data_IF_880790396414
#
_entry.id   IF_880790396414
#
_cell.length_a   1.000
_cell.length_b   1.000
_cell.length_c   1.000
_cell.angle_alpha   90.00
_cell.angle_beta   90.00
_cell.angle_gamma   90.00
#
_symmetry.space_group_name_H-M   'P 1'
#
loop_
_entity.id
_entity.type
_entity.pdbx_description
1 polymer ?
#
# COMPACT_ATOMS: atom_id res chain seq x y z
N UNK A 1 -0.79 -32.89 14.74
CA UNK A 1 -1.94 -32.19 14.23
C UNK A 1 -2.34 -32.42 12.80
N UNK A 2 -2.97 -32.92 12.05
CA UNK A 2 -3.08 -33.91 10.99
C UNK A 2 -3.73 -32.80 10.31
N UNK A 3 -3.57 -33.01 8.75
CA UNK A 3 -3.81 -32.10 7.56
C UNK A 3 -5.32 -32.62 7.05
N UNK A 4 -5.71 -33.34 7.58
CA UNK A 4 -6.95 -34.49 6.71
C UNK A 4 -8.45 -33.76 6.98
N UNK A 5 -7.99 -32.41 8.09
CA UNK A 5 -9.61 -31.77 8.72
C UNK A 5 -10.28 -30.67 7.79
N UNK A 6 -9.53 -30.41 6.45
CA UNK A 6 -10.07 -29.13 5.63
C UNK A 6 -10.95 -29.70 4.68
N UNK A 7 -11.69 -30.91 5.05
CA UNK A 7 -12.45 -31.18 4.13
C UNK A 7 -14.28 -31.05 4.18
N UNK A 8 -14.55 -29.23 4.62
CA UNK A 8 -15.92 -29.25 3.93
C UNK A 8 -16.05 -27.86 3.65
N UNK A 9 -15.70 -27.68 2.08
CA UNK A 9 -16.02 -26.25 1.64
C UNK A 9 -17.36 -26.46 1.08
N UNK A 10 -18.38 -25.61 1.15
CA UNK A 10 -19.38 -25.52 1.08
C UNK A 10 -20.00 -25.87 -0.91
N UNK A 11 -20.72 -25.76 -1.61
CA UNK A 11 -20.65 -26.05 -2.50
C UNK A 11 -20.47 -24.63 -3.42
N UNK A 12 -19.99 -24.50 -4.59
CA UNK A 12 -19.34 -24.08 -5.73
C UNK A 12 -20.66 -22.51 -6.07
N UNK A 13 -20.77 -21.30 -5.27
CA UNK A 13 -21.72 -20.51 -5.63
C UNK A 13 -21.70 -20.76 -7.32
N UNK A 14 -23.05 -20.67 -7.73
CA UNK A 14 -23.32 -20.36 -9.26
C UNK A 14 -22.80 -19.57 -9.77
N UNK A 15 -21.89 -19.80 -11.27
CA UNK A 15 -21.75 -18.22 -11.88
C UNK A 15 -22.56 -17.63 -12.52
N UNK A 16 -24.25 -17.13 -11.81
CA UNK A 16 -24.92 -15.86 -12.63
C UNK A 16 -24.21 -14.89 -11.67
N UNK A 17 -23.46 -14.33 -12.78
CA UNK A 17 -22.88 -13.08 -12.72
C UNK A 17 -23.74 -11.66 -11.60
N UNK A 18 -22.79 -11.41 -10.31
CA UNK A 18 -23.76 -10.22 -9.60
C UNK A 18 -23.98 -9.23 -10.84
N UNK A 19 -25.20 -8.77 -10.87
CA UNK A 19 -25.72 -7.25 -11.13
C UNK A 19 -25.23 -6.60 -9.98
N UNK A 20 -24.25 -6.05 -10.40
CA UNK A 20 -23.27 -5.01 -9.50
C UNK A 20 -24.45 -3.79 -9.35
N UNK A 21 -25.43 -3.65 -8.49
CA UNK A 21 -26.34 -2.47 -8.20
C UNK A 21 -25.37 -2.01 -7.58
N UNK A 22 -24.58 -0.89 -8.14
CA UNK A 22 -24.07 0.71 -7.31
C UNK A 22 -25.71 1.15 -6.92
N UNK A 23 -24.95 0.75 -5.87
CA UNK A 23 -26.59 1.41 -4.80
C UNK A 23 -26.19 2.70 -4.34
N UNK A 24 -26.58 3.47 -4.61
CA UNK A 24 -26.20 5.30 -3.97
C UNK A 24 -26.48 5.06 -2.86
N UNK A 25 -24.63 5.35 -2.62
CA UNK A 25 -24.95 6.18 -0.77
C UNK A 25 -25.88 5.84 0.78
N UNK A 26 -25.42 4.77 1.23
CA UNK A 26 -26.03 4.30 1.87
C UNK A 26 -25.64 5.31 3.13
N UNK A 27 -26.49 7.15 3.49
CA UNK A 27 -25.77 7.90 4.10
C UNK A 27 -24.76 7.78 5.50
N UNK A 28 -24.49 6.60 6.39
CA UNK A 28 -24.17 5.98 7.50
C UNK A 28 -23.13 7.15 7.64
N UNK A 29 -22.33 5.50 6.63
CA UNK A 29 -20.19 5.38 6.92
C UNK A 29 -19.73 6.61 5.84
N UNK A 30 -20.44 6.86 4.58
CA UNK A 30 -19.79 8.34 4.16
C UNK A 30 -20.28 9.40 5.04
N UNK A 31 -20.78 9.72 6.11
CA UNK A 31 -20.99 10.69 6.69
C UNK A 31 -20.12 9.94 8.18
N UNK A 32 -19.42 9.12 8.42
CA UNK A 32 -18.95 8.59 9.23
C UNK A 32 -16.97 9.18 8.87
N UNK A 33 -16.90 8.56 7.60
CA UNK A 33 -15.12 8.65 7.02
C UNK A 33 -15.54 10.58 7.04
N UNK A 34 -16.27 11.12 6.71
CA UNK A 34 -16.28 12.89 6.68
C UNK A 34 -15.84 13.37 7.95
N UNK A 35 -16.97 12.84 9.03
CA UNK A 35 -16.60 13.03 10.06
C UNK A 35 -14.96 13.56 11.05
N UNK A 36 -15.18 11.55 10.48
CA UNK A 36 -13.55 11.32 11.10
C UNK A 36 -12.07 11.98 10.19
N UNK A 37 -12.15 12.58 9.55
CA UNK A 37 -11.48 13.17 8.62
C UNK A 37 -11.48 14.58 9.01
N UNK A 38 -12.32 15.35 9.29
CA UNK A 38 -12.82 16.61 9.83
C UNK A 38 -12.72 16.15 11.41
N UNK A 39 -12.30 15.30 12.03
CA UNK A 39 -11.67 15.21 13.24
C UNK A 39 -10.32 15.07 13.01
N UNK A 40 -9.33 14.59 12.25
CA UNK A 40 -8.43 14.50 11.59
C UNK A 40 -7.44 15.80 11.94
N UNK A 41 -8.27 16.35 10.76
CA UNK A 41 -7.65 17.96 10.31
C UNK A 41 -7.74 18.90 11.71
N UNK A 42 -8.72 18.64 12.71
CA UNK A 42 -9.32 19.53 13.76
C UNK A 42 -7.98 18.97 15.02
N UNK A 43 -7.57 17.97 15.32
CA UNK A 43 -6.69 17.31 16.06
C UNK A 43 -5.14 17.23 15.63
N UNK A 44 -5.05 17.70 14.01
CA UNK A 44 -3.85 17.59 13.64
C UNK A 44 -3.15 15.93 13.28
N UNK A 45 -3.53 15.08 13.03
CA UNK A 45 -3.14 14.05 12.68
C UNK A 45 -3.14 13.57 11.62
N UNK A 46 -1.71 13.96 11.20
CA UNK A 46 -1.25 14.04 9.87
C UNK A 46 -0.34 12.93 9.39
N UNK A 47 0.23 12.21 10.39
CA UNK A 47 0.96 11.03 10.35
C UNK A 47 0.82 10.39 11.28
N UNK A 48 0.96 9.15 11.12
CA UNK A 48 0.94 7.38 11.86
C UNK A 48 1.35 7.49 13.42
N UNK A 49 2.35 8.23 13.52
CA UNK A 49 2.71 8.62 14.49
C UNK A 49 2.00 9.95 15.45
N UNK A 50 1.26 10.39 14.96
CA UNK A 50 0.14 11.40 15.87
C UNK A 50 -0.94 10.59 15.98
N UNK A 51 -1.25 9.59 15.44
CA UNK A 51 -2.38 8.59 15.42
C UNK A 51 -2.07 7.54 16.32
N UNK A 52 -1.24 7.35 16.51
CA UNK A 52 -0.68 6.08 17.78
C UNK A 52 -0.72 6.94 18.67
N UNK A 53 0.03 7.88 18.74
CA UNK A 53 -0.62 8.90 20.20
C UNK A 53 -1.54 8.97 20.68
N UNK A 54 -2.26 9.67 19.55
CA UNK A 54 -4.10 9.64 19.92
C UNK A 54 -4.61 8.41 20.69
N UNK A 55 -4.12 7.27 19.83
CA UNK A 55 -4.77 5.98 20.17
C UNK A 55 -4.65 5.14 21.66
N UNK A 56 -3.23 5.76 21.72
CA UNK A 56 -3.02 5.11 23.22
C UNK A 56 -3.37 6.36 24.20
N UNK A 57 -3.18 7.51 24.16
CA UNK A 57 -3.65 8.68 25.05
C UNK A 57 -5.49 8.17 25.28
N UNK A 58 -6.37 7.95 24.45
CA UNK A 58 -7.25 8.12 24.38
C UNK A 58 -7.85 6.42 25.17
N UNK A 59 -7.23 5.13 25.10
CA UNK A 59 -7.17 3.85 25.36
C UNK A 59 -6.78 4.33 26.88
N UNK A 60 -5.77 4.42 27.39
CA UNK A 60 -5.36 5.03 28.36
C UNK A 60 -6.51 5.47 29.18
N UNK A 61 -6.48 6.65 28.97
CA UNK A 61 -7.81 6.95 29.63
C UNK A 61 -9.21 6.62 29.25
N UNK A 62 -9.73 5.56 28.54
CA UNK A 62 -10.75 4.88 28.54
C UNK A 62 -10.41 3.75 29.88
N UNK A 63 -9.31 3.37 29.62
CA UNK A 63 -8.74 2.26 30.39
C UNK A 63 -9.06 2.85 32.12
N UNK A 64 -8.65 3.84 32.24
CA UNK A 64 -8.80 4.65 33.78
C UNK A 64 -10.55 4.65 34.15
N UNK A 65 -11.37 4.19 33.52
CA UNK A 65 -12.66 4.47 33.64
C UNK A 65 -13.30 2.93 34.31
N UNK A 66 -13.53 2.83 35.73
CA UNK A 66 -13.74 1.58 35.63
C UNK A 66 -14.89 0.84 35.32
N UNK A 67 -14.76 -1.00 35.34
CA UNK A 67 -15.34 -1.76 34.03
C UNK A 67 -16.33 -0.89 33.37
N UNK A 68 -17.30 -1.39 34.88
CA UNK A 68 -18.89 -1.12 34.52
C UNK A 68 -19.54 0.63 33.75
N UNK A 69 -18.20 1.24 34.09
CA UNK A 69 -18.66 2.71 33.66
C UNK A 69 -17.76 3.21 32.76
N UNK A 70 -17.20 2.50 31.63
CA UNK A 70 -16.01 2.41 30.47
C UNK A 70 -17.58 3.18 29.11
N UNK A 71 -17.45 3.84 28.78
CA UNK A 71 -18.37 4.58 27.56
C UNK A 71 -17.76 3.30 26.35
N UNK A 72 -18.93 3.72 25.87
CA UNK A 72 -18.50 2.99 24.18
C UNK A 72 -17.69 3.25 23.46
N UNK A 73 -16.48 2.27 23.27
CA UNK A 73 -15.03 3.04 22.59
C UNK A 73 -15.59 2.73 20.70
N UNK A 74 -16.46 2.60 20.30
CA UNK A 74 -16.85 2.21 18.74
C UNK A 74 -16.88 3.62 18.08
N UNK A 75 -17.43 4.72 18.51
CA UNK A 75 -16.70 6.23 17.50
C UNK A 75 -15.26 6.07 17.55
N UNK A 76 -14.79 6.04 18.70
CA UNK A 76 -13.45 6.43 19.09
C UNK A 76 -12.40 5.83 17.63
N UNK A 77 -12.62 4.01 18.21
CA UNK A 77 -12.32 2.95 17.32
C UNK A 77 -12.35 3.31 15.68
N UNK A 78 -13.69 3.97 15.40
CA UNK A 78 -14.33 3.98 13.93
C UNK A 78 -13.36 5.03 13.09
N UNK A 79 -13.17 6.42 14.11
CA UNK A 79 -12.15 7.31 14.00
C UNK A 79 -11.18 7.23 13.50
N UNK A 80 -10.15 6.73 14.72
CA UNK A 80 -8.78 6.12 14.63
C UNK A 80 -8.67 5.16 13.53
N UNK A 81 -9.58 4.18 13.28
CA UNK A 81 -9.36 3.29 12.25
C UNK A 81 -9.76 3.85 10.62
N UNK A 82 -10.64 4.31 10.48
CA UNK A 82 -11.08 5.42 9.35
C UNK A 82 -9.20 6.16 9.05
N UNK A 83 -8.86 6.96 10.09
CA UNK A 83 -7.61 8.16 9.91
C UNK A 83 -6.63 6.77 9.40
N UNK A 84 -6.14 5.95 10.26
CA UNK A 84 -5.22 5.00 10.20
C UNK A 84 -5.20 4.53 8.44
N UNK A 85 -6.70 3.62 8.31
CA UNK A 85 -6.67 3.23 6.86
C UNK A 85 -6.57 4.51 5.67
N UNK A 86 -7.25 5.60 5.61
CA UNK A 86 -6.64 6.98 5.14
C UNK A 86 -5.16 7.24 4.43
N UNK A 87 -4.33 7.04 5.95
CA UNK A 87 -2.92 6.96 5.90
C UNK A 87 -2.34 5.82 4.80
N UNK A 88 -2.74 5.01 5.15
CA UNK A 88 -2.56 3.24 4.82
C UNK A 88 -3.01 3.82 3.03
N UNK A 89 -4.08 4.26 2.67
CA UNK A 89 -4.16 4.13 1.02
C UNK A 89 -3.91 5.17 0.49
N UNK A 90 -3.14 6.35 1.10
CA UNK A 90 -2.37 7.51 0.90
C UNK A 90 -1.12 6.79 0.43
N UNK A 91 -0.79 6.34 0.94
CA UNK A 91 0.94 5.57 1.37
C UNK A 91 0.98 4.53 0.14
N UNK A 92 0.07 3.73 0.25
CA UNK A 92 -0.19 2.42 -1.22
C UNK A 92 -1.11 2.15 -1.80
N UNK A 93 -1.92 3.96 -2.51
CA UNK A 93 -2.81 4.10 -2.80
C UNK A 93 -3.83 3.17 -3.41
N UNK A 94 -4.29 2.92 -1.84
CA UNK A 94 -5.78 2.07 -1.78
C UNK A 94 -6.76 2.92 -2.08
N UNK A 95 -7.37 2.47 -2.87
CA UNK A 95 -8.66 3.44 -3.05
C UNK A 95 -9.36 2.46 -1.41
N UNK A 96 -10.71 3.44 -1.00
CA UNK A 96 -11.37 3.36 -0.21
C UNK A 96 -12.75 2.77 -0.69
N UNK A 97 -13.17 1.68 -0.03
CA UNK A 97 -14.72 1.01 -0.60
C UNK A 97 -15.27 0.49 0.43
N UNK A 98 -16.66 0.42 0.29
CA UNK A 98 -17.41 0.30 1.72
C UNK A 98 -17.78 -1.06 0.74
N UNK A 99 -17.61 -2.09 1.37
CA UNK A 99 -18.06 -3.35 1.63
C UNK A 99 -19.36 -3.65 2.19
N UNK A 100 -20.51 -4.21 1.49
CA UNK A 100 -21.60 -4.77 2.20
C UNK A 100 -21.48 -6.41 2.72
N UNK A 101 -21.32 -6.57 3.94
CA UNK A 101 -21.22 -7.70 4.08
C UNK A 101 -22.79 -8.70 4.17
N UNK A 102 -23.04 -9.08 3.64
CA UNK A 102 -24.70 -9.55 3.45
C UNK A 102 -24.68 -10.69 4.32
N UNK A 103 -23.83 -11.00 5.19
CA UNK A 103 -24.16 -12.16 6.41
C UNK A 103 -24.16 -11.43 7.83
N UNK A 104 -23.27 -10.24 7.83
CA UNK A 104 -23.57 -9.34 8.53
C UNK A 104 -24.54 -7.94 8.74
N UNK A 105 -25.10 -7.69 7.74
CA UNK A 105 -25.97 -6.70 6.98
C UNK A 105 -25.21 -5.61 7.53
N UNK A 106 -24.08 -5.39 7.38
CA UNK A 106 -23.14 -3.92 8.49
C UNK A 106 -21.95 -4.18 6.64
N UNK A 107 -22.26 -2.45 6.40
CA UNK A 107 -21.13 -1.71 5.79
C UNK A 107 -19.45 -1.75 6.18
N UNK A 108 -18.80 -1.98 5.29
CA UNK A 108 -17.47 -2.43 6.04
C UNK A 108 -16.44 -1.48 5.39
N UNK A 109 -15.62 -0.52 6.09
CA UNK A 109 -14.78 0.36 5.30
C UNK A 109 -13.74 -0.37 5.22
N UNK A 110 -13.21 -0.53 3.77
CA UNK A 110 -12.66 -1.29 3.58
C UNK A 110 -11.47 -0.49 2.53
N UNK A 111 -10.06 -1.09 2.52
CA UNK A 111 -9.13 -0.65 1.42
C UNK A 111 -8.98 -1.41 0.30
N UNK A 112 -9.28 -1.38 -1.34
CA UNK A 112 -8.78 -2.16 -1.76
C UNK A 112 -7.61 -1.54 -3.23
N UNK A 113 -6.29 -2.35 -3.65
CA UNK A 113 -6.19 -2.06 -4.86
C UNK A 113 -7.26 -2.72 -6.49
N UNK A 114 -7.40 -1.55 -6.50
CA UNK A 114 -8.66 -1.62 -8.25
C UNK A 114 -7.64 -1.83 -8.88
N UNK A 115 -5.55 -2.23 -9.42
CA UNK A 115 -5.48 -2.20 -10.31
C UNK A 115 -4.25 -2.66 -10.25
N UNK A 116 -4.03 -4.09 -9.27
CA UNK A 116 -3.36 -4.84 -9.02
C UNK A 116 -2.98 -5.55 -10.67
N UNK A 117 -1.78 -5.53 -11.34
CA UNK A 117 -1.91 -6.05 -12.87
C UNK A 117 -1.58 -7.93 -12.30
N UNK A 118 -1.16 -8.40 -11.24
CA UNK A 118 -0.39 -9.73 -11.53
C UNK A 118 -1.23 -10.52 -10.78
N UNK A 119 -2.59 -10.62 -10.48
CA UNK A 119 -3.54 -11.55 -10.26
C UNK A 119 -3.56 -12.01 -9.12
N UNK A 120 -2.65 -11.40 -8.48
CA UNK A 120 -2.96 -11.74 -6.85
C UNK A 120 -3.90 -11.19 -6.02
N UNK A 121 -5.01 -11.93 -5.41
CA UNK A 121 -5.85 -11.96 -5.06
C UNK A 121 -6.17 -10.59 -4.76
N UNK A 122 -7.44 -9.77 -4.82
CA UNK A 122 -7.74 -8.51 -4.01
C UNK A 122 -7.40 -8.82 -2.57
N UNK A 123 -6.25 -7.57 -2.33
CA UNK A 123 -5.55 -7.38 -1.38
C UNK A 123 -6.98 -6.65 -0.32
N UNK A 124 -7.59 -6.96 0.48
CA UNK A 124 -8.52 -6.53 1.63
C UNK A 124 -7.92 -6.06 2.89
N UNK A 125 -8.35 -4.64 2.69
CA UNK A 125 -7.59 -4.52 4.44
C UNK A 125 -9.02 -3.96 4.90
N UNK A 126 -8.81 -4.33 6.31
CA UNK A 126 -10.00 -3.44 7.17
C UNK A 126 -9.78 -3.19 8.47
N UNK A 127 -9.33 -1.83 8.46
CA UNK A 127 -8.81 -1.11 9.47
C UNK A 127 -9.78 -1.02 10.94
N UNK A 128 -11.14 -1.34 11.06
CA UNK A 128 -11.98 -0.53 11.93
C UNK A 128 -11.64 -2.24 13.18
N UNK A 129 -11.45 -3.14 12.43
CA UNK A 129 -11.05 -4.70 13.02
C UNK A 129 -9.93 -4.41 13.50
N UNK A 130 -8.69 -4.31 12.96
CA UNK A 130 -7.39 -4.26 13.14
C UNK A 130 -7.40 -2.74 14.23
N UNK A 131 -7.86 -1.89 14.37
CA UNK A 131 -7.78 -0.99 15.54
C UNK A 131 -8.76 -1.80 16.50
N UNK A 132 -9.97 -2.11 16.53
CA UNK A 132 -10.48 -2.98 17.51
C UNK A 132 -9.91 -3.86 18.35
N UNK A 133 -9.20 -4.89 17.51
CA UNK A 133 -8.58 -6.09 17.76
C UNK A 133 -7.18 -5.38 18.97
N UNK A 134 -6.82 -4.29 18.98
CA UNK A 134 -5.60 -3.51 19.32
C UNK A 134 -6.19 -2.72 20.66
N UNK A 135 -7.76 -2.58 20.57
CA UNK A 135 -8.48 -1.38 21.14
C UNK A 135 -8.34 -2.79 23.20
N UNK A 136 -8.91 -3.92 22.73
CA UNK A 136 -9.28 -4.39 23.49
C UNK A 136 -8.45 -5.58 23.91
N UNK A 137 -7.04 -5.99 23.30
CA UNK A 137 -6.39 -7.09 23.71
C UNK A 137 -5.50 -6.18 24.47
N UNK A 138 -5.92 -6.87 25.89
CA UNK A 138 -4.61 -6.68 26.83
C UNK A 138 -3.53 -6.98 27.06
N UNK A 139 -2.44 -6.10 26.62
CA UNK A 139 -1.16 -6.35 27.03
C UNK A 139 -0.55 -5.98 25.79
N UNK A 140 -1.31 -5.66 24.40
CA UNK A 140 -0.60 -5.42 23.00
C UNK A 140 -0.45 -3.86 23.54
N UNK A 141 1.23 -3.58 23.53
CA UNK A 141 1.69 -2.54 22.89
C UNK A 141 1.51 -1.70 21.39
N UNK A 142 1.01 -2.53 20.84
CA UNK A 142 1.35 -1.99 19.19
C UNK A 142 -0.01 -1.40 19.10
N UNK A 143 -0.10 -0.11 18.09
CA UNK A 143 -0.82 0.87 17.81
C UNK A 143 -1.03 0.52 16.71
N UNK A 144 -2.26 1.72 16.16
CA UNK A 144 -2.69 1.63 14.55
C UNK A 144 -1.35 1.64 13.60
N UNK A 145 -0.13 1.94 13.54
CA UNK A 145 0.41 2.58 12.67
C UNK A 145 1.36 0.63 12.90
N UNK A 146 1.68 0.03 13.56
CA UNK A 146 2.20 -1.49 13.59
C UNK A 146 1.59 -2.01 12.68
N UNK A 147 0.26 -1.88 12.55
CA UNK A 147 -1.01 -2.65 11.59
C UNK A 147 -0.47 -2.01 10.39
N UNK A 148 -0.48 -0.65 10.13
CA UNK A 148 -0.13 0.40 8.74
C UNK A 148 1.34 -0.58 8.12
N UNK A 149 1.99 -0.47 8.99
CA UNK A 149 3.61 -1.21 8.66
C UNK A 149 3.73 -2.19 8.19
N UNK A 150 2.84 -3.24 8.59
CA UNK A 150 2.60 -4.58 8.31
C UNK A 150 1.63 -4.63 7.04
N UNK A 151 0.60 -3.71 6.89
CA UNK A 151 0.16 -3.53 5.59
C UNK A 151 1.24 -3.36 4.33
N UNK A 152 1.90 -2.18 4.53
CA UNK A 152 2.99 -1.73 3.79
C UNK A 152 3.87 -2.72 3.30
N UNK A 153 4.07 -3.62 4.31
CA UNK A 153 5.28 -5.01 4.35
C UNK A 153 4.70 -5.69 3.23
N UNK A 154 2.99 -5.83 3.44
CA UNK A 154 2.28 -6.68 2.37
C UNK A 154 2.39 -6.03 1.16
N UNK A 155 2.23 -5.00 0.91
CA UNK A 155 1.56 -4.74 -0.40
C UNK A 155 2.99 -4.42 -1.13
N UNK A 156 4.20 -3.85 -0.36
CA UNK A 156 5.71 -3.53 -0.96
C UNK A 156 6.37 -4.55 -0.96
N UNK A 157 6.31 -5.59 -0.02
CA UNK A 157 7.36 -6.86 0.19
C UNK A 157 6.30 -7.87 -0.79
N UNK A 158 5.08 -8.38 -0.67
CA UNK A 158 4.69 -9.14 -1.95
C UNK A 158 4.81 -8.51 -3.33
N UNK A 159 5.32 -7.34 -3.88
CA UNK A 159 5.40 -6.96 -4.57
C UNK A 159 6.86 -7.03 -4.88
N UNK A 160 7.50 -7.33 -4.21
CA UNK A 160 9.08 -7.89 -4.28
C UNK A 160 9.23 -9.12 -3.70
N UNK A 161 7.97 -10.01 -3.57
CA UNK A 161 7.77 -11.27 -2.94
C UNK A 161 7.93 -12.62 -4.39
N UNK A 162 7.91 -12.36 -5.42
CA UNK A 162 8.43 -13.12 -6.47
C UNK A 162 9.85 -13.17 -6.45
N UNK A 163 9.55 -15.32 -5.93
CA UNK A 163 10.40 -15.75 -6.03
C UNK A 163 11.90 -15.70 -7.10
N UNK A 164 11.10 -15.92 -8.38
CA UNK A 164 12.00 -14.91 -9.49
C UNK A 164 12.74 -14.14 -9.93
N UNK A 165 11.93 -13.21 -9.06
CA UNK A 165 12.46 -11.15 -9.43
C UNK A 165 13.81 -11.43 -8.12
N UNK A 166 13.26 -11.87 -6.69
CA UNK A 166 14.33 -12.26 -5.65
C UNK A 166 15.46 -13.10 -6.21
N UNK A 167 15.67 -13.80 -7.11
CA UNK A 167 16.66 -14.53 -7.67
C UNK A 167 17.19 -14.48 -8.89
N UNK A 168 16.66 -13.42 -9.51
CA UNK A 168 17.31 -12.39 -10.38
C UNK A 168 18.31 -11.51 -9.77
N UNK A 169 17.82 -10.75 -8.53
CA UNK A 169 18.45 -9.83 -7.83
C UNK A 169 19.90 -10.22 -7.04
N UNK A 170 19.45 -11.66 -6.45
CA UNK A 170 20.63 -12.39 -6.13
C UNK A 170 21.61 -12.73 -6.64
N UNK A 171 21.04 -13.45 -7.88
CA UNK A 171 22.27 -14.37 -9.33
C UNK A 171 23.15 -12.57 -9.62
N UNK A 172 22.43 -11.25 -10.04
CA UNK A 172 23.14 -10.25 -10.29
C UNK A 172 24.09 -9.42 -9.10
N UNK A 173 23.42 -9.51 -8.11
CA UNK A 173 24.50 -9.17 -6.99
C UNK A 173 25.65 -10.59 -6.58
N UNK A 174 25.53 -11.75 -6.66
CA UNK A 174 26.18 -12.64 -6.67
C UNK A 174 27.47 -12.32 -8.05
N UNK A 175 27.10 -11.87 -9.00
CA UNK A 175 27.74 -11.99 -10.11
C UNK A 175 28.60 -10.46 -9.97
N UNK A 176 28.07 -9.71 -9.54
CA UNK A 176 29.07 -8.03 -8.49
C UNK A 176 29.90 -8.45 -7.61
N UNK A 177 29.67 -9.00 -6.68
CA UNK A 177 30.34 -9.70 -5.65
C UNK A 177 31.94 -10.59 -6.47
N UNK A 178 31.38 -11.58 -7.09
CA UNK A 178 32.50 -12.09 -7.53
C UNK A 178 33.42 -11.57 -8.44
N UNK A 179 33.19 -10.16 -8.76
CA UNK A 179 34.17 -8.97 -9.31
C UNK A 179 34.43 -7.99 -8.80
N UNK A 180 34.34 -8.22 -7.77
CA UNK A 180 34.33 -7.04 -6.53
C UNK A 180 33.73 -5.73 -6.89
N UNK A 181 33.08 -5.82 -6.91
CA UNK A 181 32.18 -4.46 -7.82
C UNK A 181 31.36 -3.86 -6.67
N UNK A 182 30.99 -4.68 -5.56
CA UNK A 182 29.59 -4.32 -4.77
C UNK A 182 29.86 -3.13 -3.88
N UNK A 183 31.39 -2.85 -3.43
CA UNK A 183 31.50 -1.44 -2.90
C UNK A 183 31.57 -0.08 -3.80
N UNK A 184 31.35 -0.33 -4.98
CA UNK A 184 31.52 1.02 -6.34
C UNK A 184 30.22 1.11 -6.54
N UNK A 185 30.21 2.32 -6.39
CA UNK A 185 29.03 3.32 -7.47
C UNK A 185 28.95 2.98 -8.70
N UNK A 186 28.44 2.50 -8.64
CA UNK A 186 28.14 1.91 -10.46
C UNK A 186 26.51 2.58 -11.03
N UNK A 187 26.18 2.87 -11.57
CA UNK A 187 24.66 3.56 -12.23
C UNK A 187 24.50 2.43 -12.34
N UNK A 188 23.63 2.73 -11.73
CA UNK A 188 22.09 1.82 -11.79
C UNK A 188 20.44 2.05 -12.11
N UNK A 189 20.20 1.72 -13.04
CA UNK A 189 19.20 1.90 -14.27
C UNK A 189 17.88 1.16 -13.68
N UNK A 190 16.60 1.94 -13.80
CA UNK A 190 15.53 1.78 -13.29
C UNK A 190 14.26 1.82 -14.44
N UNK A 191 13.69 0.74 -15.04
CA UNK A 191 12.51 0.90 -15.79
C UNK A 191 11.32 0.43 -15.52
N UNK A 192 10.73 1.36 -16.36
CA UNK A 192 9.04 2.12 -15.87
C UNK A 192 8.13 1.49 -16.79
N UNK A 193 7.04 1.40 -17.25
CA UNK A 193 5.99 1.54 -18.11
C UNK A 193 4.59 1.98 -17.88
N UNK A 194 4.25 3.21 -18.79
CA UNK A 194 3.17 4.04 -18.09
C UNK A 194 1.93 3.94 -19.21
N UNK A 195 0.60 3.40 -18.90
CA UNK A 195 -0.39 3.97 -19.81
C UNK A 195 -0.28 5.65 -20.87
N UNK A 196 -0.07 6.23 -20.19
CA UNK A 196 0.09 7.75 -20.67
C UNK A 196 1.27 8.60 -20.13
N UNK A 197 1.50 9.62 -21.22
CA UNK A 197 2.77 10.48 -21.31
C UNK A 197 2.50 10.99 -19.97
N UNK A 198 1.40 11.88 -19.52
CA UNK A 198 1.12 12.70 -17.94
C UNK A 198 2.08 12.32 -16.75
N UNK A 199 1.11 10.89 -17.02
CA UNK A 199 1.46 9.86 -15.31
C UNK A 199 3.44 9.63 -15.32
N UNK A 200 3.77 9.11 -16.78
CA UNK A 200 5.40 9.38 -16.71
C UNK A 200 6.11 10.38 -16.68
N UNK A 201 5.50 11.46 -16.77
CA UNK A 201 6.25 12.86 -16.55
C UNK A 201 6.31 13.10 -15.29
N UNK A 202 5.01 12.98 -13.90
CA UNK A 202 4.75 13.02 -13.10
C UNK A 202 5.55 11.90 -12.09
N UNK A 203 5.95 10.92 -12.57
CA UNK A 203 6.78 9.87 -11.91
C UNK A 203 8.85 10.46 -12.24
N UNK A 204 8.83 10.74 -13.64
CA UNK A 204 9.83 11.60 -13.65
C UNK A 204 10.07 12.74 -12.72
N UNK A 205 9.05 13.74 -12.41
CA UNK A 205 9.56 14.68 -11.79
C UNK A 205 9.73 14.07 -10.15
N UNK A 206 8.62 13.73 -9.84
CA UNK A 206 8.69 12.97 -8.36
C UNK A 206 9.62 12.45 -7.94
N UNK A 207 10.70 11.29 -8.86
CA UNK A 207 12.04 10.77 -8.98
C UNK A 207 12.85 11.72 -9.13
N UNK A 208 13.05 12.97 -9.83
CA UNK A 208 14.12 13.50 -10.03
C UNK A 208 14.28 15.06 -8.60
N UNK A 209 13.11 15.12 -7.81
CA UNK A 209 13.53 15.72 -6.19
C UNK A 209 14.18 14.68 -5.54
N UNK A 210 14.19 13.31 -6.10
CA UNK A 210 15.11 12.22 -5.20
C UNK A 210 16.46 11.87 -5.62
N UNK A 211 16.77 12.79 -6.59
CA UNK A 211 18.15 12.73 -6.93
C UNK A 211 18.61 12.13 -8.38
N UNK A 212 17.15 11.27 -8.57
CA UNK A 212 17.60 10.74 -9.77
C UNK A 212 17.49 11.22 -10.72
N UNK A 213 18.19 10.75 -12.37
CA UNK A 213 18.44 11.19 -13.57
C UNK A 213 18.25 10.90 -14.79
N UNK A 214 17.52 10.80 -15.62
CA UNK A 214 16.78 9.96 -16.73
C UNK A 214 17.65 9.62 -17.44
N UNK A 215 17.87 8.76 -18.13
CA UNK A 215 18.75 7.79 -19.12
C UNK A 215 18.73 8.81 -20.43
N UNK A 216 19.95 9.47 -20.82
CA UNK A 216 20.46 9.80 -22.39
C UNK A 216 19.51 9.20 -23.38
N UNK A 217 18.88 9.54 -24.45
CA UNK A 217 18.71 9.05 -26.15
C UNK A 217 17.38 8.64 -25.56
N UNK A 218 16.40 8.47 -24.28
CA UNK A 218 14.87 8.05 -24.56
C UNK A 218 14.61 9.25 -25.31
N UNK A 219 13.53 8.43 -26.41
CA UNK A 219 13.21 9.61 -27.14
C UNK A 219 11.94 9.97 -25.96
N UNK A 220 11.80 11.94 -26.22
CA UNK A 220 11.69 12.29 -25.01
C UNK A 220 10.30 12.01 -24.42
N UNK A 221 9.94 12.68 -23.43
CA UNK A 221 8.69 12.92 -22.59
C UNK A 221 8.05 13.94 -23.33
N UNK A 222 8.34 13.86 -25.11
CA UNK A 222 7.87 15.24 -25.93
C UNK A 222 7.56 15.13 -26.99
N UNK A 223 7.53 13.46 -27.67
CA UNK A 223 7.71 12.85 -29.22
C UNK A 223 5.56 13.34 -29.00
N UNK A 224 5.21 13.36 -29.66
CA UNK A 224 3.55 13.79 -29.93
C UNK A 224 2.84 12.99 -30.34
N UNK A 225 3.44 12.01 -31.06
CA UNK A 225 3.22 11.10 -32.21
C UNK A 225 3.28 10.14 -31.95
N UNK A 226 2.67 8.98 -31.00
CA UNK A 226 2.84 7.89 -30.51
C UNK A 226 1.50 6.91 -30.73
N UNK A 227 1.45 5.90 -31.26
CA UNK A 227 0.35 4.91 -31.89
C UNK A 227 -0.36 4.52 -29.84
N UNK A 228 -2.07 4.69 -30.03
CA UNK A 228 -2.79 4.47 -28.58
C UNK A 228 -2.42 3.13 -28.10
N UNK A 229 -1.69 2.26 -28.69
CA UNK A 229 -1.37 1.38 -28.36
C UNK A 229 -0.18 0.76 -27.68
N UNK A 230 0.98 2.44 -27.57
CA UNK A 230 2.41 1.88 -27.60
C UNK A 230 2.39 2.74 -25.44
N UNK A 231 3.03 1.22 -24.83
CA UNK A 231 3.55 2.46 -23.69
C UNK A 231 4.43 2.97 -23.07
N UNK A 232 4.26 4.27 -22.73
CA UNK A 232 5.28 5.10 -22.40
C UNK A 232 6.51 4.71 -21.56
N UNK A 233 7.58 4.48 -22.14
CA UNK A 233 8.50 3.62 -21.30
C UNK A 233 9.87 5.04 -20.61
N UNK A 234 9.91 4.99 -19.69
CA UNK A 234 10.94 5.46 -18.81
C UNK A 234 12.24 4.88 -17.88
N UNK A 235 13.08 5.35 -18.10
CA UNK A 235 14.23 5.00 -17.43
C UNK A 235 14.66 6.18 -16.98
N UNK A 236 15.37 6.15 -15.98
CA UNK A 236 16.01 6.54 -14.90
C UNK A 236 17.24 5.74 -14.25
N UNK A 237 18.30 6.95 -13.69
CA UNK A 237 19.49 6.04 -12.91
C UNK A 237 19.79 6.56 -11.62
N UNK A 238 20.92 6.48 -10.72
CA UNK A 238 21.42 6.90 -10.04
C UNK A 238 22.89 6.47 -9.58
N UNK A 239 23.72 6.82 -9.61
CA UNK A 239 25.37 6.36 -9.44
C UNK A 239 25.64 6.91 -7.54
N UNK A 240 25.23 7.04 -6.94
CA UNK A 240 25.33 8.31 -5.91
C UNK A 240 25.54 7.03 -4.53
N UNK A 241 24.69 5.71 -4.76
CA UNK A 241 24.90 4.78 -3.81
C UNK A 241 25.37 4.13 -3.61
N UNK A 242 26.03 2.97 -2.90
CA UNK A 242 26.44 1.39 -3.08
C UNK A 242 25.21 0.59 -3.79
N UNK A 243 25.80 -0.08 -4.41
CA UNK A 243 25.38 -1.50 -5.02
C UNK A 243 25.16 -3.28 -3.95
N UNK A 244 23.94 -2.96 -3.14
CA UNK A 244 23.78 -4.30 -2.13
C UNK A 244 22.32 -4.63 -2.13
N UNK A 245 22.34 -5.91 -1.38
CA UNK A 245 20.86 -6.27 -1.36
C UNK A 245 20.02 -4.83 -0.13
N UNK A 246 20.76 -4.22 0.52
CA UNK A 246 19.77 -3.15 1.18
C UNK A 246 19.70 -2.31 0.42
N UNK A 247 20.48 -1.56 -0.16
CA UNK A 247 19.93 -0.41 -0.92
C UNK A 247 19.13 -0.92 -2.53
N UNK A 248 19.32 -2.03 -3.08
CA UNK A 248 18.35 -2.57 -4.18
C UNK A 248 17.16 -2.49 -3.79
N UNK A 249 17.06 -2.99 -2.29
CA UNK A 249 15.55 -3.51 -2.17
C UNK A 249 14.92 -1.73 -1.90
N UNK A 250 15.76 -1.23 -1.01
CA UNK A 250 15.36 0.15 -0.67
C UNK A 250 14.63 0.98 -2.27
N UNK A 251 15.31 0.87 -3.05
CA UNK A 251 15.20 1.45 -4.32
C UNK A 251 14.63 1.26 -4.85
N UNK A 252 14.30 -0.15 -4.95
CA UNK A 252 12.56 -0.57 -5.37
C UNK A 252 11.70 -0.63 -5.01
N UNK A 253 11.22 -0.28 -3.64
CA UNK A 253 10.38 0.11 -2.54
C UNK A 253 9.84 1.51 -3.48
N UNK A 254 10.94 2.29 -3.75
CA UNK A 254 11.21 3.74 -3.95
C UNK A 254 10.75 4.02 -5.64
N UNK A 255 11.25 3.01 -6.07
CA UNK A 255 10.56 2.71 -7.67
C UNK A 255 9.06 2.28 -7.81
N UNK A 256 8.61 0.75 -6.94
CA UNK A 256 7.84 0.83 -7.06
C UNK A 256 6.44 1.73 -6.29
N UNK A 257 6.48 2.09 -5.15
CA UNK A 257 5.65 3.18 -4.93
C UNK A 257 5.58 4.56 -6.16
N UNK A 258 6.59 4.60 -6.56
CA UNK A 258 6.62 5.63 -7.75
C UNK A 258 5.18 5.34 -9.14
N UNK A 259 6.21 3.73 -9.06
CA UNK A 259 5.49 3.43 -10.57
C UNK A 259 3.82 3.37 -9.87
N UNK A 260 3.42 3.01 -9.09
CA UNK A 260 1.92 2.73 -8.60
C UNK A 260 1.38 4.28 -8.53
N UNK A 261 1.78 4.93 -7.76
CA UNK A 261 1.73 6.46 -7.71
C UNK A 261 1.16 7.43 -9.11
N UNK A 262 1.64 6.64 -10.00
CA UNK A 262 1.42 7.54 -11.46
C UNK A 262 1.32 6.48 -12.29
N UNK A 263 0.40 5.42 -11.74
CA UNK A 263 -0.37 4.49 -12.78
C UNK A 263 0.22 3.21 -13.30
N UNK A 264 2.00 3.22 -13.42
CA UNK A 264 2.64 2.51 -14.41
C UNK A 264 2.81 1.45 -13.51
N UNK A 265 3.99 0.32 -14.27
CA UNK A 265 4.47 -0.50 -14.18
C UNK A 265 5.89 -0.55 -13.69
N UNK A 266 6.74 -0.99 -12.34
CA UNK A 266 7.80 -0.91 -12.93
C UNK A 266 8.47 -2.37 -13.08
N UNK A 267 9.19 -1.95 -13.95
CA UNK A 267 9.64 -3.64 -14.77
C UNK A 267 11.11 -3.97 -13.73
N UNK A 268 11.74 -3.21 -12.78
CA UNK A 268 12.85 -3.26 -12.34
C UNK A 268 14.16 -2.52 -12.65
N UNK A 269 15.06 -3.26 -12.04
CA UNK A 269 16.66 -2.52 -12.23
C UNK A 269 17.89 -3.27 -12.89
N UNK A 270 18.88 -2.99 -13.43
CA UNK A 270 19.91 -3.43 -14.17
C UNK A 270 21.15 -2.13 -14.16
N UNK A 271 22.58 -2.65 -13.89
CA UNK A 271 23.81 -1.58 -14.55
C UNK A 271 23.58 -1.08 -15.64
#
# INVERSE_FOLDING_TARGET
MDISDFKNFPPEPSMDEPEYVVSELTHGQATLRRRALATAEKLGLVALEDVDDYFFTSRDAWLENPREQRPDPSDLIATIAVIAGELLGQEALLSPYNYWDEETTKERYMLHNPQHPTGIEDLYFFPIEAVRQRWFEDGDTKGPRHWVENALKLIYGEVNADPAVLAEDRLELAELAARGNLEKRLRQTHSFEFRDRLNAIAAWEALSIHGWQLVEGQPALMDPVREMDELWSLKVYREDLPINAETIAAQRRVCSRVACNYYGLYEGWRL
#
